data_IF_113060898202
#
_entry.id   IF_113060898202
#
_cell.length_a   1.000
_cell.length_b   1.000
_cell.length_c   1.000
_cell.angle_alpha   90.00
_cell.angle_beta   90.00
_cell.angle_gamma   90.00
#
_symmetry.space_group_name_H-M   'P 1'
#
loop_
_entity.id
_entity.type
_entity.pdbx_description
1 polymer ?
#
# COMPACT_ATOMS: atom_id res chain seq x y z
N UNK A 1 -21.98 11.77 10.89
CA UNK A 1 -20.29 11.13 10.15
C UNK A 1 -20.84 9.72 10.67
N UNK A 2 -20.87 9.03 9.34
CA UNK A 2 -21.27 7.63 9.31
C UNK A 2 -20.07 6.57 9.49
N UNK A 3 -19.72 6.18 11.01
CA UNK A 3 -19.02 5.57 11.41
C UNK A 3 -19.62 3.76 11.41
N UNK A 4 -18.48 3.16 10.74
CA UNK A 4 -19.27 1.79 10.27
C UNK A 4 -19.06 0.87 11.92
N UNK A 5 -19.82 0.72 12.62
CA UNK A 5 -20.51 0.36 13.60
C UNK A 5 -19.55 -1.30 13.79
N UNK A 6 -19.39 -2.15 12.77
CA UNK A 6 -18.25 -3.34 12.57
C UNK A 6 -16.97 -2.72 12.93
N UNK A 7 -16.32 -1.68 12.30
CA UNK A 7 -15.14 -1.81 12.13
C UNK A 7 -14.46 -0.39 12.80
N UNK A 8 -15.25 0.54 12.84
CA UNK A 8 -15.25 1.91 13.54
C UNK A 8 -14.56 2.51 12.56
N UNK A 9 -14.65 2.46 11.54
CA UNK A 9 -13.76 3.45 10.49
C UNK A 9 -14.73 4.31 9.91
N UNK A 10 -14.54 5.72 10.08
CA UNK A 10 -15.04 7.18 9.88
C UNK A 10 -15.16 6.73 8.02
N UNK A 11 -16.11 6.18 7.72
CA UNK A 11 -16.65 6.60 5.81
C UNK A 11 -16.33 7.99 5.15
N UNK A 12 -16.96 9.24 5.47
CA UNK A 12 -16.60 10.35 5.22
C UNK A 12 -14.92 10.52 5.23
N UNK A 13 -14.53 10.40 6.10
CA UNK A 13 -13.08 10.59 6.58
C UNK A 13 -12.16 10.04 5.44
N UNK A 14 -12.38 8.91 5.62
CA UNK A 14 -11.47 7.29 4.00
C UNK A 14 -12.11 8.23 2.49
N UNK A 15 -13.28 8.66 2.40
CA UNK A 15 -13.49 8.78 1.28
C UNK A 15 -13.47 10.21 0.82
N UNK A 16 -12.71 11.41 1.90
CA UNK A 16 -11.93 12.86 1.76
C UNK A 16 -10.11 12.50 1.73
N UNK A 17 -9.86 11.15 2.24
CA UNK A 17 -8.18 10.79 1.65
C UNK A 17 -8.32 10.28 0.12
N UNK A 18 -9.22 9.63 0.05
CA UNK A 18 -9.16 9.31 -1.81
C UNK A 18 -9.37 10.61 -2.76
N UNK A 19 -10.31 11.25 -2.05
CA UNK A 19 -10.49 12.47 -3.02
C UNK A 19 -9.40 13.44 -2.70
N UNK A 20 -8.48 13.37 -2.21
CA UNK A 20 -7.50 14.62 -1.77
C UNK A 20 -6.39 13.84 -2.76
N UNK A 21 -6.22 12.24 -2.94
CA UNK A 21 -5.71 11.76 -3.28
C UNK A 21 -5.42 11.58 -5.11
N UNK A 22 -6.87 11.71 -5.12
CA UNK A 22 -7.30 11.91 -6.86
C UNK A 22 -6.79 13.06 -7.88
N UNK A 23 -7.10 14.19 -6.72
CA UNK A 23 -6.75 15.58 -7.28
C UNK A 23 -5.12 15.51 -6.85
N UNK A 24 -4.37 15.27 -6.36
CA UNK A 24 -3.11 15.33 -6.49
C UNK A 24 -2.90 14.55 -7.71
N UNK A 25 -3.48 13.62 -8.43
CA UNK A 25 -3.16 12.98 -9.84
C UNK A 25 -3.46 11.82 -9.42
N UNK A 26 -3.21 10.66 -8.55
CA UNK A 26 -3.18 9.58 -8.29
C UNK A 26 -4.76 9.30 -8.96
N UNK A 27 -4.75 8.95 -9.99
CA UNK A 27 -6.27 8.66 -10.75
C UNK A 27 -7.13 7.62 -9.84
N UNK A 28 -5.90 6.22 -9.72
CA UNK A 28 -6.17 5.17 -9.15
C UNK A 28 -7.29 4.96 -8.05
N UNK A 29 -7.12 6.47 -7.43
CA UNK A 29 -8.39 6.63 -5.59
C UNK A 29 -9.68 6.84 -6.43
N UNK A 30 -9.72 6.56 -7.34
CA UNK A 30 -11.38 6.64 -7.75
C UNK A 30 -11.96 5.43 -7.77
N UNK A 31 -10.81 4.21 -8.38
CA UNK A 31 -11.72 3.02 -8.07
C UNK A 31 -10.84 2.42 -6.56
N UNK A 32 -10.41 2.47 -5.76
CA UNK A 32 -10.64 2.82 -4.36
C UNK A 32 -11.60 3.42 -3.33
N UNK A 33 -11.93 4.92 -3.96
CA UNK A 33 -13.87 4.98 -2.85
C UNK A 33 -14.46 3.99 -3.41
N UNK A 34 -14.98 3.46 -4.90
CA UNK A 34 -15.92 3.03 -5.10
C UNK A 34 -15.71 1.42 -4.97
N UNK A 35 -14.40 0.83 -4.65
CA UNK A 35 -14.32 -0.51 -3.89
C UNK A 35 -14.55 -0.54 -2.61
N UNK A 36 -13.74 0.30 -1.60
CA UNK A 36 -14.25 1.16 -0.93
C UNK A 36 -16.11 0.85 -0.26
N UNK A 37 -16.28 1.67 -1.34
CA UNK A 37 -18.39 2.32 -0.98
C UNK A 37 -18.74 0.58 -1.08
N UNK A 38 -18.34 0.01 -2.04
CA UNK A 38 -18.65 -1.71 -2.40
C UNK A 38 -18.71 -2.54 -1.15
N UNK A 39 -17.48 -2.39 -0.47
CA UNK A 39 -16.99 -3.09 0.91
C UNK A 39 -17.93 -2.63 1.96
N UNK A 40 -18.29 -1.76 1.88
CA UNK A 40 -18.70 -1.31 3.24
C UNK A 40 -20.78 -1.22 3.19
N UNK A 41 -21.01 -1.78 1.72
CA UNK A 41 -22.58 -1.29 1.32
C UNK A 41 -23.07 -0.11 1.58
N UNK A 42 -21.75 0.86 0.76
CA UNK A 42 -22.50 2.59 1.43
C UNK A 42 -22.19 2.95 -0.26
N UNK A 43 -23.09 4.17 -0.52
CA UNK A 43 -22.81 4.97 -1.28
C UNK A 43 -21.59 5.81 -1.91
N UNK A 44 -21.14 5.18 -3.32
CA UNK A 44 -19.78 5.58 -3.45
C UNK A 44 -19.63 7.52 -3.88
N UNK A 45 -18.91 7.87 -3.55
CA UNK A 45 -18.96 9.79 -3.80
C UNK A 45 -19.50 9.77 -5.13
N UNK A 46 -19.90 10.85 -5.73
CA UNK A 46 -20.34 11.32 -6.73
C UNK A 46 -18.67 11.89 -7.54
N UNK A 47 -17.88 12.13 -7.55
CA UNK A 47 -16.71 12.75 -8.05
C UNK A 47 -16.50 11.43 -8.25
N UNK A 48 -16.11 9.88 -7.77
CA UNK A 48 -15.67 8.32 -8.30
C UNK A 48 -16.40 7.98 -8.87
N UNK A 49 -17.96 8.05 -9.14
CA UNK A 49 -18.59 7.17 -9.86
C UNK A 49 -18.51 8.15 -11.46
N UNK A 50 -18.61 9.50 -11.23
CA UNK A 50 -18.56 10.30 -12.74
C UNK A 50 -17.01 9.84 -13.77
N UNK A 51 -15.77 10.16 -12.54
CA UNK A 51 -14.72 9.46 -13.32
C UNK A 51 -14.35 8.09 -13.80
N UNK A 52 -15.14 7.01 -13.10
CA UNK A 52 -14.61 5.76 -13.69
C UNK A 52 -16.34 5.66 -14.73
N UNK A 53 -17.31 6.35 -14.81
CA UNK A 53 -18.26 6.14 -15.95
C UNK A 53 -17.77 6.86 -16.75
N UNK A 54 -17.42 8.19 -17.07
CA UNK A 54 -16.63 8.54 -18.29
C UNK A 54 -15.55 7.68 -18.75
N UNK A 55 -14.44 7.36 -17.87
CA UNK A 55 -13.52 6.22 -18.58
C UNK A 55 -13.94 5.04 -19.37
N UNK A 56 -14.78 4.42 -18.19
CA UNK A 56 -15.57 3.29 -19.25
C UNK A 56 -16.27 3.50 -20.47
N UNK A 57 -17.01 5.12 -20.41
CA UNK A 57 -17.33 5.13 -21.40
C UNK A 57 -16.96 5.35 -22.79
N UNK A 58 -15.38 5.69 -22.32
CA UNK A 58 -13.95 6.28 -23.29
C UNK A 58 -13.72 5.04 -24.33
N UNK A 59 -13.67 4.23 -23.21
CA UNK A 59 -12.87 2.57 -23.42
C UNK A 59 -13.78 1.89 -24.52
N UNK A 60 -14.76 1.89 -23.96
CA UNK A 60 -16.56 1.10 -24.75
C UNK A 60 -16.39 1.48 -26.00
N UNK A 61 -16.08 2.92 -26.29
CA UNK A 61 -16.37 3.27 -27.22
C UNK A 61 -15.55 3.78 -28.22
N UNK A 62 -14.24 3.03 -27.48
CA UNK A 62 -13.00 2.58 -28.29
C UNK A 62 -12.44 4.27 -28.82
N UNK A 63 -12.42 4.99 -27.98
CA UNK A 63 -11.84 6.33 -27.63
C UNK A 63 -10.09 6.18 -27.50
N UNK A 64 -10.08 5.18 -26.68
CA UNK A 64 -8.35 4.94 -25.47
C UNK A 64 -8.25 3.61 -25.80
N UNK A 65 -7.10 3.39 -25.73
CA UNK A 65 -6.55 1.65 -25.48
C UNK A 65 -6.53 1.08 -24.88
N UNK A 66 -6.43 1.37 -23.84
CA UNK A 66 -6.59 0.87 -22.46
C UNK A 66 -7.17 1.67 -21.60
N UNK A 67 -8.27 1.01 -20.07
CA UNK A 67 -8.51 1.14 -19.34
C UNK A 67 -7.52 1.66 -18.74
N UNK A 68 -6.56 1.86 -18.07
CA UNK A 68 -5.75 2.57 -17.66
C UNK A 68 -5.34 4.26 -18.26
N UNK A 69 -5.28 3.95 -19.45
CA UNK A 69 -5.48 5.14 -20.41
C UNK A 69 -6.96 6.11 -19.73
N UNK A 70 -7.88 5.43 -19.73
CA UNK A 70 -9.29 6.17 -19.76
C UNK A 70 -9.53 6.51 -18.51
N UNK A 71 -8.91 5.57 -17.53
CA UNK A 71 -8.87 6.24 -16.29
C UNK A 71 -7.74 7.43 -15.77
N UNK A 72 -6.81 7.62 -16.47
CA UNK A 72 -5.87 8.61 -16.77
C UNK A 72 -5.13 8.12 -15.34
N UNK A 73 -4.34 6.63 -15.40
CA UNK A 73 -4.03 5.70 -14.29
C UNK A 73 -2.12 5.49 -15.05
N UNK A 74 -1.47 6.35 -14.92
CA UNK A 74 -0.09 6.73 -14.62
C UNK A 74 0.50 5.38 -14.24
N UNK A 75 1.57 4.33 -15.09
CA UNK A 75 2.10 3.19 -14.19
C UNK A 75 3.59 3.48 -14.55
N UNK A 76 4.34 3.22 -13.65
CA UNK A 76 5.95 3.98 -13.57
C UNK A 76 6.51 3.48 -14.41
N UNK A 77 7.60 3.91 -14.98
CA UNK A 77 8.42 3.17 -15.85
C UNK A 77 8.91 1.58 -15.34
N UNK A 78 8.40 0.43 -16.09
CA UNK A 78 9.28 -0.37 -15.78
C UNK A 78 8.24 -1.33 -14.48
N UNK A 79 7.01 -1.01 -14.38
CA UNK A 79 5.93 -1.65 -14.24
C UNK A 79 5.87 -2.97 -14.71
N UNK A 80 5.56 -4.14 -13.77
CA UNK A 80 5.44 -5.50 -14.09
C UNK A 80 4.37 -5.72 -13.08
N UNK A 81 3.64 -6.83 -14.18
CA UNK A 81 2.34 -6.94 -13.36
C UNK A 81 2.70 -8.27 -12.58
N UNK A 82 3.79 -9.51 -12.64
CA UNK A 82 4.14 -10.36 -11.77
C UNK A 82 4.53 -9.72 -10.60
N UNK A 83 5.07 -8.80 -10.19
CA UNK A 83 6.10 -8.36 -9.32
C UNK A 83 4.71 -7.90 -8.39
N UNK A 84 4.20 -6.62 -9.06
CA UNK A 84 2.70 -6.14 -8.32
C UNK A 84 1.53 -6.85 -8.15
N UNK A 85 1.68 -8.38 -8.51
CA UNK A 85 0.80 -9.74 -7.96
C UNK A 85 1.32 -9.89 -7.02
N UNK A 86 2.50 -10.09 -7.19
CA UNK A 86 3.85 -10.87 -6.14
C UNK A 86 3.30 -9.79 -4.22
N UNK A 87 3.73 -8.14 -4.74
CA UNK A 87 3.25 -7.15 -3.88
C UNK A 87 2.18 -7.36 -3.22
N UNK A 88 1.19 -7.07 -4.11
CA UNK A 88 -0.50 -7.13 -3.64
C UNK A 88 -0.86 -8.60 -3.10
N UNK A 89 -0.20 -9.87 -3.52
CA UNK A 89 -0.65 -10.80 -2.39
C UNK A 89 -0.19 -10.88 -1.26
N UNK A 90 1.30 -10.54 -1.34
CA UNK A 90 2.11 -11.22 0.04
C UNK A 90 2.67 -10.16 1.24
N UNK A 91 2.27 -8.51 0.61
CA UNK A 91 2.87 -7.64 0.96
C UNK A 91 2.78 -7.39 2.69
N UNK A 92 1.48 -7.02 2.86
CA UNK A 92 0.72 -6.87 4.53
C UNK A 92 1.61 -8.13 5.50
N UNK A 93 1.30 -9.13 4.75
CA UNK A 93 2.23 -10.22 5.23
C UNK A 93 3.62 -10.18 5.50
N UNK A 94 4.15 -9.98 4.72
CA UNK A 94 5.38 -10.08 4.39
C UNK A 94 6.12 -8.57 5.81
N UNK A 95 5.56 -7.29 5.36
CA UNK A 95 5.73 -6.91 6.37
C UNK A 95 5.55 -6.81 7.93
N UNK A 96 4.60 -7.34 8.30
CA UNK A 96 4.22 -7.85 9.23
C UNK A 96 4.75 -9.15 10.32
N UNK A 97 5.65 -9.99 9.38
CA UNK A 97 6.55 -11.46 9.38
C UNK A 97 7.80 -10.59 9.85
N UNK A 98 8.81 -9.65 8.32
CA UNK A 98 9.49 -8.77 9.24
C UNK A 98 9.85 -8.03 9.93
N UNK A 99 8.68 -7.34 10.73
CA UNK A 99 8.14 -6.80 11.58
C UNK A 99 8.65 -7.70 12.75
N UNK A 100 7.70 -8.72 13.21
CA UNK A 100 7.92 -9.65 14.19
C UNK A 100 9.22 -10.32 14.75
N UNK A 101 9.78 -10.70 13.41
CA UNK A 101 11.29 -11.08 13.30
C UNK A 101 12.24 -10.16 13.75
N UNK A 102 12.23 -8.94 13.51
CA UNK A 102 13.13 -7.81 13.72
C UNK A 102 12.64 -7.63 15.61
N UNK A 103 11.98 -7.83 16.11
CA UNK A 103 11.44 -8.10 17.55
C UNK A 103 12.75 -8.71 18.44
N UNK A 104 13.00 -10.11 17.98
CA UNK A 104 13.54 -10.88 17.91
C UNK A 104 14.88 -10.88 18.13
N UNK A 105 15.50 -10.50 16.94
CA UNK A 105 17.03 -10.51 15.80
C UNK A 105 17.17 -9.25 15.72
N UNK A 106 18.58 -9.63 15.10
CA UNK A 106 18.36 -7.76 14.95
C UNK A 106 18.94 -8.13 13.10
N UNK A 107 18.42 -6.24 12.85
CA UNK A 107 18.17 -6.23 11.16
C UNK A 107 19.37 -6.83 10.08
N UNK A 108 19.45 -7.69 9.77
CA UNK A 108 19.99 -8.54 8.81
C UNK A 108 19.69 -8.67 7.61
N UNK A 109 20.44 -9.03 6.77
CA UNK A 109 19.62 -9.29 5.19
C UNK A 109 18.95 -10.67 5.46
N UNK A 110 19.12 -12.03 6.31
CA UNK A 110 18.95 -12.93 6.81
C UNK A 110 17.21 -12.91 6.87
N UNK A 111 16.93 -12.00 7.41
CA UNK A 111 15.39 -11.64 7.88
C UNK A 111 14.56 -11.96 6.27
N UNK A 112 15.00 -11.14 5.36
CA UNK A 112 14.45 -11.12 4.23
C UNK A 112 14.39 -12.66 3.39
N UNK A 113 15.84 -13.34 3.51
CA UNK A 113 15.84 -14.72 3.48
C UNK A 113 15.08 -15.62 3.95
N UNK A 114 14.75 -15.57 5.32
CA UNK A 114 14.18 -16.60 6.32
C UNK A 114 12.18 -16.12 5.61
N UNK A 115 11.63 -14.96 5.30
CA UNK A 115 10.58 -14.46 5.58
C UNK A 115 10.57 -14.98 3.99
N UNK A 116 11.35 -15.18 3.08
CA UNK A 116 11.21 -15.33 1.41
C UNK A 116 10.62 -17.02 1.09
N UNK A 117 11.71 -17.51 2.05
CA UNK A 117 11.40 -19.25 2.01
C UNK A 117 10.18 -19.61 2.65
N UNK A 118 9.72 -19.18 3.84
CA UNK A 118 8.69 -19.62 4.24
C UNK A 118 6.96 -19.14 3.21
N UNK A 119 7.38 -17.90 2.75
CA UNK A 119 6.39 -17.60 1.64
C UNK A 119 7.12 -18.05 0.39
N UNK A 120 7.81 -19.00 -0.24
CA UNK A 120 8.23 -19.40 -1.28
C UNK A 120 8.60 -18.29 -2.73
N UNK A 121 9.10 -16.80 -1.88
CA UNK A 121 9.31 -15.93 -2.66
C UNK A 121 11.24 -15.44 -2.28
N UNK A 122 12.01 -15.28 -2.85
CA UNK A 122 13.06 -14.81 -3.23
C UNK A 122 13.51 -14.19 -2.09
N UNK A 123 14.84 -13.53 -1.89
CA UNK A 123 15.37 -12.82 -0.67
C UNK A 123 14.91 -11.56 -1.01
N UNK A 124 15.41 -11.57 -2.42
CA UNK A 124 15.54 -9.78 -2.95
C UNK A 124 14.12 -9.79 -3.65
N UNK A 125 13.02 -10.31 -3.90
CA UNK A 125 11.59 -10.00 -3.87
C UNK A 125 10.75 -9.55 -2.41
N UNK A 126 11.50 -10.50 -1.76
CA UNK A 126 10.59 -10.20 -0.12
C UNK A 126 11.05 -8.94 0.50
N UNK A 127 12.42 -8.37 0.27
CA UNK A 127 13.16 -7.18 0.84
C UNK A 127 12.77 -5.81 -0.15
N UNK A 128 12.44 -6.10 -1.64
CA UNK A 128 11.47 -5.28 -2.19
C UNK A 128 9.70 -4.98 -1.91
N UNK A 129 9.61 -6.03 -1.77
CA UNK A 129 8.28 -5.87 -1.09
C UNK A 129 8.11 -5.38 0.05
N UNK A 130 8.68 -5.83 0.84
CA UNK A 130 8.88 -5.25 2.19
C UNK A 130 9.17 -3.35 1.90
N UNK A 131 10.01 -3.29 1.74
CA UNK A 131 10.33 -1.93 1.34
C UNK A 131 9.24 -1.09 0.70
N UNK A 132 8.50 -1.55 -0.24
CA UNK A 132 7.17 -0.89 -1.55
C UNK A 132 6.33 -0.73 0.19
N UNK A 133 6.12 -1.51 1.09
CA UNK A 133 4.98 -1.83 2.25
C UNK A 133 5.11 -0.67 3.10
N UNK A 134 6.44 -0.50 3.44
CA UNK A 134 7.44 0.58 4.22
C UNK A 134 7.10 2.24 3.71
N UNK A 135 7.55 2.45 2.67
CA UNK A 135 7.65 3.67 1.63
C UNK A 135 5.38 3.71 1.60
N UNK A 136 4.66 2.86 1.21
CA UNK A 136 3.23 3.20 0.80
C UNK A 136 2.72 3.73 2.69
N UNK A 137 3.53 3.55 3.41
CA UNK A 137 2.99 3.41 4.95
C UNK A 137 3.18 4.57 5.30
N UNK A 138 4.52 5.22 5.03
CA UNK A 138 5.20 6.75 5.23
C UNK A 138 4.72 7.28 4.22
N UNK A 139 3.66 6.86 2.99
CA UNK A 139 3.08 7.98 2.42
C UNK A 139 1.65 8.61 3.27
N UNK A 140 1.37 7.10 3.58
CA UNK A 140 -0.21 7.08 4.85
C UNK A 140 0.13 7.82 5.53
N UNK A 141 1.08 7.69 6.30
CA UNK A 141 1.40 8.13 8.10
C UNK A 141 2.97 8.92 7.86
N UNK A 142 3.09 10.03 7.46
CA UNK A 142 4.34 10.91 7.08
C UNK A 142 5.21 10.64 8.82
N UNK A 143 6.78 10.21 8.89
CA UNK A 143 7.17 9.90 10.28
C UNK A 143 7.64 8.51 10.53
N UNK A 144 6.13 7.59 10.32
CA UNK A 144 6.77 6.35 10.42
C UNK A 144 7.95 5.70 10.00
N UNK A 145 7.88 5.96 9.22
CA UNK A 145 9.37 5.40 8.53
C UNK A 145 10.37 5.96 8.92
N UNK A 146 10.60 7.53 9.70
CA UNK A 146 11.42 7.38 10.64
C UNK A 146 11.34 6.89 12.50
N UNK A 147 10.43 6.38 12.73
CA UNK A 147 10.06 5.55 14.02
C UNK A 147 10.55 4.35 13.46
N UNK A 148 10.12 3.82 12.46
CA UNK A 148 10.32 2.47 12.01
C UNK A 148 12.19 2.53 11.88
N UNK A 149 12.71 3.12 11.44
CA UNK A 149 14.35 3.49 10.96
C UNK A 149 14.75 3.78 12.37
N UNK A 150 13.97 4.15 13.46
CA UNK A 150 15.28 4.79 14.54
C UNK A 150 14.92 3.49 15.88
N UNK A 151 13.72 3.44 15.51
CA UNK A 151 13.34 1.70 16.45
C UNK A 151 14.79 0.52 15.72
N UNK A 152 14.69 0.34 14.49
CA UNK A 152 16.14 -0.57 14.08
C UNK A 152 17.76 -0.20 14.74
N UNK A 153 17.58 1.41 14.73
CA UNK A 153 18.95 1.85 15.27
C UNK A 153 19.14 1.55 16.69
N UNK A 154 18.54 1.57 17.46
CA UNK A 154 18.01 1.12 18.70
C UNK A 154 18.19 -0.42 19.20
N UNK A 155 17.93 -1.15 18.11
CA UNK A 155 18.58 -2.59 17.94
C UNK A 155 19.77 -2.83 17.46
N UNK A 156 20.23 -2.17 16.93
CA UNK A 156 22.01 -2.40 16.70
C UNK A 156 22.91 -1.78 17.42
N UNK A 157 21.99 -1.56 18.75
CA UNK A 157 23.39 -1.10 19.99
C UNK A 157 22.98 -1.81 21.20
N UNK A 158 22.77 -2.86 21.80
CA UNK A 158 22.74 -3.77 22.79
C UNK A 158 24.03 -3.67 23.28
N UNK A 159 25.13 -3.77 22.51
CA UNK A 159 26.92 -3.71 22.83
C UNK A 159 27.45 -2.58 23.56
N UNK A 160 26.47 -1.68 23.60
CA UNK A 160 27.33 -0.18 23.66
C UNK A 160 26.70 0.14 25.47
N UNK A 161 25.92 -0.06 25.76
CA UNK A 161 25.16 -0.03 26.84
C UNK A 161 25.91 -0.78 28.37
N UNK A 162 26.46 -1.53 27.93
CA UNK A 162 27.26 -2.51 28.94
C UNK A 162 28.25 -2.07 29.20
N UNK A 163 28.83 -1.23 29.07
CA UNK A 163 29.70 -0.46 29.32
C UNK A 163 30.33 0.89 30.00
N UNK A 164 29.15 1.06 30.88
CA UNK A 164 29.13 2.20 31.95
C UNK A 164 29.36 2.03 33.08
#
# INVERSE_FOLDING_TARGET
MATDPNTGIDLDAEFERFRICFEQGDKSCALHALAFACYFDSRPPRWAIEHVITGYRNWHGAEVRTLDEALGIERPKGWRLGPARNAARHGGAIFVEVNKLLEKVDFTDDVFHTVGQRRGIGKTATSEIYYGELQALERRQPGIGKAVKASRKKSRNPARQAKR
#
